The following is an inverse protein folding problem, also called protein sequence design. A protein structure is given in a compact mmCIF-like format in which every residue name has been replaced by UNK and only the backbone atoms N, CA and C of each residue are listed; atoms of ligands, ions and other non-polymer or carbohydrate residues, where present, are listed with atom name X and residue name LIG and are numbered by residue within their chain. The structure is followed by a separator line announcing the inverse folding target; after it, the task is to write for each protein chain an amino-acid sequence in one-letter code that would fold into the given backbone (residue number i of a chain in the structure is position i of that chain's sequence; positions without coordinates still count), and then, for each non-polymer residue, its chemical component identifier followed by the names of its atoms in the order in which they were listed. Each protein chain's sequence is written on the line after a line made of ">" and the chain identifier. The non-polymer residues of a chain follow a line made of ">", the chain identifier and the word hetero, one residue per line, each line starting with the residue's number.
data_IF_796107343984
#
_entry.id   IF_796107343984
#
_cell.length_a   1.000
_cell.length_b   1.000
_cell.length_c   1.000
_cell.angle_alpha   90.00
_cell.angle_beta   90.00
_cell.angle_gamma   90.00
#
_symmetry.space_group_name_H-M   'P 1'
#
loop_
_entity.id
_entity.type
_entity.pdbx_description
1 polymer ?
#
# COMPACT_ATOMS: atom_id res chain seq x y z
N UNK A 1 -26.69 9.09 -22.83
CA UNK A 1 -25.42 10.25 -22.21
C UNK A 1 -24.23 9.45 -22.83
N UNK A 2 -23.32 10.38 -23.58
CA UNK A 2 -22.37 10.19 -24.52
C UNK A 2 -20.53 9.75 -23.87
N UNK A 3 -20.83 9.87 -22.63
CA UNK A 3 -20.22 9.57 -21.73
C UNK A 3 -19.98 8.43 -20.83
N UNK A 4 -21.21 7.76 -20.77
CA UNK A 4 -21.37 6.14 -20.18
C UNK A 4 -21.00 5.12 -21.70
N UNK A 5 -21.30 5.86 -23.02
CA UNK A 5 -20.69 4.71 -23.98
C UNK A 5 -19.63 4.70 -24.39
N UNK A 6 -18.84 5.67 -24.59
CA UNK A 6 -17.51 6.19 -24.60
C UNK A 6 -16.75 5.61 -23.25
N UNK A 7 -17.28 5.24 -22.16
CA UNK A 7 -16.64 4.59 -20.78
C UNK A 7 -16.60 3.29 -21.64
N UNK A 8 -15.89 2.40 -21.74
CA UNK A 8 -15.85 1.17 -22.53
C UNK A 8 -16.14 0.62 -21.31
N UNK A 9 -17.23 -0.59 -21.68
CA UNK A 9 -17.97 -1.60 -20.98
C UNK A 9 -16.61 -1.99 -20.53
N UNK A 10 -16.99 -2.53 -18.93
CA UNK A 10 -15.90 -3.56 -18.22
C UNK A 10 -15.25 -4.16 -18.85
N UNK A 11 -15.96 -5.27 -19.95
CA UNK A 11 -15.46 -6.27 -20.72
C UNK A 11 -14.25 -5.98 -21.80
N UNK A 12 -14.19 -4.77 -21.75
CA UNK A 12 -13.03 -3.70 -22.38
C UNK A 12 -11.89 -3.62 -21.95
N UNK A 13 -11.87 -3.41 -20.42
CA UNK A 13 -11.25 -3.12 -19.22
C UNK A 13 -10.00 -4.62 -19.46
N UNK A 14 -8.80 -4.39 -20.27
CA UNK A 14 -7.90 -5.43 -20.44
C UNK A 14 -6.95 -5.36 -18.75
N UNK A 15 -7.03 -5.95 -18.33
CA UNK A 15 -6.66 -5.93 -16.87
C UNK A 15 -5.37 -6.14 -16.78
N UNK A 16 -4.49 -5.30 -16.79
CA UNK A 16 -2.92 -6.03 -16.48
C UNK A 16 -2.87 -7.05 -16.18
N UNK A 17 -1.37 -7.52 -16.35
CA UNK A 17 -0.86 -8.95 -16.02
C UNK A 17 -0.50 -8.84 -14.43
N UNK A 18 -0.54 -8.01 -14.14
CA UNK A 18 -0.71 -7.87 -12.31
C UNK A 18 -1.80 -6.67 -12.13
N UNK A 19 -2.83 -7.36 -11.62
CA UNK A 19 -4.24 -6.52 -11.52
C UNK A 19 -4.16 -5.85 -10.35
N UNK A 20 -4.85 -4.52 -9.98
CA UNK A 20 -4.28 -3.40 -9.20
C UNK A 20 -5.17 -4.19 -8.08
N UNK A 21 -4.89 -3.53 -6.52
CA UNK A 21 -5.65 -4.13 -5.67
C UNK A 21 -7.47 -3.29 -5.34
N UNK A 22 -7.58 -2.61 -6.65
CA UNK A 22 -9.10 -2.61 -6.69
C UNK A 22 -9.73 -3.46 -7.63
N UNK A 23 -8.75 -3.94 -8.91
CA UNK A 23 -9.41 -5.23 -9.61
C UNK A 23 -9.83 -6.36 -8.52
N UNK A 24 -8.55 -7.02 -7.55
CA UNK A 24 -8.82 -7.63 -6.76
C UNK A 24 -9.65 -7.99 -6.38
N UNK A 25 -10.26 -7.02 -5.97
CA UNK A 25 -11.27 -6.25 -4.33
C UNK A 25 -12.29 -6.78 -5.37
N UNK A 26 -12.48 -6.31 -6.68
CA UNK A 26 -13.49 -6.49 -7.63
C UNK A 26 -14.14 -7.85 -7.87
N UNK A 27 -12.98 -8.51 -7.73
CA UNK A 27 -13.33 -10.02 -8.20
C UNK A 27 -13.69 -10.85 -7.37
N UNK A 28 -13.31 -10.65 -5.81
CA UNK A 28 -13.43 -10.89 -4.56
C UNK A 28 -15.17 -10.41 -4.14
N UNK A 29 -15.71 -9.54 -4.55
CA UNK A 29 -16.65 -8.76 -4.10
C UNK A 29 -17.71 -9.50 -5.06
N UNK A 30 -17.36 -9.66 -6.31
CA UNK A 30 -18.65 -10.54 -7.37
C UNK A 30 -18.26 -11.85 -7.26
N UNK A 31 -17.60 -12.55 -6.54
CA UNK A 31 -17.08 -13.87 -6.27
C UNK A 31 -18.32 -14.05 -4.88
N UNK A 32 -18.86 -13.17 -4.13
CA UNK A 32 -18.85 -13.38 -2.77
C UNK A 32 -20.84 -13.09 -3.29
N UNK A 33 -20.62 -12.53 -4.05
CA UNK A 33 -22.51 -11.80 -4.49
C UNK A 33 -23.32 -13.20 -4.54
N UNK A 34 -22.51 -14.34 -5.25
CA UNK A 34 -23.51 -15.62 -5.14
C UNK A 34 -23.80 -15.96 -6.60
N UNK A 35 -24.52 -16.65 -7.15
CA UNK A 35 -25.26 -16.95 -8.28
C UNK A 35 -26.85 -16.89 -7.95
N UNK A 36 -27.65 -15.44 -7.74
CA UNK A 36 -28.29 -15.26 -7.52
C UNK A 36 -29.22 -14.58 -8.72
N UNK A 37 -30.37 -14.94 -9.00
CA UNK A 37 -31.16 -13.91 -10.02
C UNK A 37 -31.44 -12.46 -9.77
N UNK A 38 -31.07 -12.17 -8.36
CA UNK A 38 -30.76 -10.96 -8.14
C UNK A 38 -29.31 -10.09 -8.48
N UNK A 39 -28.56 -10.97 -8.98
CA UNK A 39 -27.30 -10.30 -9.15
C UNK A 39 -26.95 -10.52 -10.87
N UNK A 40 -26.98 -9.60 -11.98
CA UNK A 40 -26.39 -10.07 -13.17
C UNK A 40 -25.35 -9.96 -13.01
N UNK A 41 -24.36 -10.82 -14.06
CA UNK A 41 -23.11 -11.06 -14.34
C UNK A 41 -22.68 -9.82 -15.20
N UNK A 42 -23.88 -9.01 -15.64
CA UNK A 42 -23.90 -7.96 -16.70
C UNK A 42 -23.42 -6.64 -15.98
N UNK A 43 -22.11 -6.53 -16.71
CA UNK A 43 -20.68 -5.53 -15.94
C UNK A 43 -21.38 -4.30 -16.25
N UNK A 44 -22.33 -3.92 -17.20
CA UNK A 44 -23.01 -2.70 -17.31
C UNK A 44 -24.29 -1.90 -16.18
N UNK A 45 -24.33 -3.19 -15.37
CA UNK A 45 -25.43 -3.33 -14.43
C UNK A 45 -25.28 -1.82 -13.48
N UNK A 46 -25.75 -1.23 -12.68
CA UNK A 46 -25.88 -0.40 -11.76
C UNK A 46 -24.98 -0.44 -10.59
N UNK A 47 -25.48 -2.15 -10.23
CA UNK A 47 -24.94 -2.84 -9.76
C UNK A 47 -22.96 -3.08 -9.41
N UNK A 48 -22.82 -3.35 -10.49
CA UNK A 48 -21.51 -3.62 -10.73
C UNK A 48 -21.02 -2.34 -10.98
N UNK A 49 -21.14 -1.45 -11.27
CA UNK A 49 -20.83 0.18 -11.49
C UNK A 49 -20.03 0.67 -9.75
N UNK A 50 -21.56 0.07 -9.07
CA UNK A 50 -21.14 0.53 -7.46
C UNK A 50 -20.10 -0.45 -6.80
N UNK A 51 -20.33 -1.68 -7.27
CA UNK A 51 -18.84 -3.01 -6.50
C UNK A 51 -17.66 -2.00 -7.44
N UNK A 52 -18.02 -2.18 -8.52
CA UNK A 52 -16.26 -1.56 -9.25
C UNK A 52 -15.70 -0.26 -8.23
N UNK A 53 -16.77 0.77 -7.68
CA UNK A 53 -16.33 2.14 -7.76
C UNK A 53 -15.85 1.73 -5.95
N UNK A 54 -16.49 1.42 -5.45
CA UNK A 54 -16.05 0.37 -3.74
C UNK A 54 -14.96 -0.01 -3.54
N UNK A 55 -14.86 -0.81 -4.81
CA UNK A 55 -13.49 -1.73 -5.02
C UNK A 55 -12.29 -1.17 -5.58
N UNK A 56 -12.49 0.04 -6.32
CA UNK A 56 -11.18 0.81 -6.48
C UNK A 56 -11.38 1.68 -5.51
N UNK A 57 -12.01 2.23 -4.55
CA UNK A 57 -11.63 3.42 -3.84
C UNK A 57 -10.66 2.28 -2.43
N UNK A 58 -11.28 0.51 -1.86
CA UNK A 58 -10.59 -0.30 -0.97
C UNK A 58 -9.52 -0.20 -1.59
N UNK A 59 -8.64 -0.53 -2.93
CA UNK A 59 -7.55 -0.47 -3.34
C UNK A 59 -6.55 0.71 -3.48
N UNK A 60 -7.63 1.63 -3.19
CA UNK A 60 -6.33 2.85 -2.92
C UNK A 60 -6.61 2.66 -1.42
N UNK A 61 -7.29 2.95 -0.50
CA UNK A 61 -7.16 2.31 0.92
C UNK A 61 -6.02 1.63 0.79
N UNK A 62 -5.77 0.52 0.45
CA UNK A 62 -4.94 -0.69 0.74
C UNK A 62 -3.49 0.18 0.22
N UNK A 63 -3.86 0.74 -0.81
CA UNK A 63 -2.18 1.08 -1.44
C UNK A 63 -2.11 1.95 -0.44
N UNK A 64 -2.24 2.85 -0.23
CA UNK A 64 -1.91 3.83 0.89
C UNK A 64 -1.69 3.45 2.52
N UNK A 65 -2.49 2.33 2.91
CA UNK A 65 -1.63 1.96 3.93
C UNK A 65 -0.54 1.00 3.84
N UNK A 66 -0.13 0.67 2.63
CA UNK A 66 1.44 -0.25 2.33
C UNK A 66 1.96 1.13 2.01
N UNK A 67 1.62 1.93 1.77
CA UNK A 67 2.50 3.25 1.49
C UNK A 67 3.20 3.42 3.05
N UNK A 68 2.03 4.01 3.70
CA UNK A 68 2.59 4.41 5.32
C UNK A 68 3.26 3.19 5.63
N UNK A 69 2.95 1.64 5.35
CA UNK A 69 3.65 1.05 6.15
C UNK A 69 5.32 1.12 5.82
N UNK A 70 5.33 1.52 4.52
CA UNK A 70 7.09 1.90 3.90
C UNK A 70 7.66 2.74 4.50
N UNK A 71 6.92 3.73 5.42
CA UNK A 71 7.83 5.16 6.17
C UNK A 71 7.67 4.54 7.52
N UNK A 72 7.70 3.80 7.63
CA UNK A 72 7.85 2.61 8.97
C UNK A 72 8.82 2.23 9.20
N UNK A 73 9.26 1.55 7.79
CA UNK A 73 10.27 0.38 7.28
C UNK A 73 11.80 1.61 7.24
N UNK A 74 13.16 1.81 8.20
CA UNK A 74 14.03 2.40 7.85
C UNK A 74 14.86 2.39 6.31
N UNK A 75 14.37 1.12 5.98
CA UNK A 75 15.18 0.99 4.39
C UNK A 75 14.39 1.44 3.31
N UNK A 76 13.13 1.79 3.75
CA UNK A 76 11.91 1.93 2.54
C UNK A 76 11.44 3.37 2.69
N UNK A 77 11.57 3.95 4.26
CA UNK A 77 11.09 5.54 4.55
C UNK A 77 11.88 6.35 3.79
N UNK A 78 11.13 7.82 3.34
CA UNK A 78 11.27 8.57 2.23
C UNK A 78 10.65 9.60 3.54
N UNK A 79 9.34 9.74 3.05
CA UNK A 79 8.66 11.02 3.80
C UNK A 79 8.75 11.00 5.57
N UNK A 80 8.87 9.74 6.39
CA UNK A 80 8.77 9.27 7.46
C UNK A 80 10.05 9.54 7.98
N UNK A 81 11.26 9.35 7.09
CA UNK A 81 12.91 9.60 7.38
C UNK A 81 12.92 10.63 8.40
N UNK A 82 12.41 11.87 8.53
CA UNK A 82 12.56 12.72 9.91
C UNK A 82 11.66 12.34 11.03
N UNK A 83 10.98 11.20 11.01
CA UNK A 83 10.06 11.16 11.92
C UNK A 83 10.95 10.52 12.97
N UNK A 84 11.98 9.00 12.14
CA UNK A 84 12.13 8.01 12.34
C UNK A 84 13.85 8.74 12.90
N UNK A 85 14.30 9.86 12.09
CA UNK A 85 15.57 10.16 12.79
C UNK A 85 15.28 11.18 14.25
N UNK A 86 14.03 11.37 14.18
CA UNK A 86 13.74 12.35 15.79
C UNK A 86 13.76 11.46 16.67
N UNK A 87 12.54 10.10 16.39
CA UNK A 87 12.39 9.50 17.67
C UNK A 87 13.90 8.48 17.93
N UNK A 88 15.03 8.57 17.17
CA UNK A 88 16.29 7.58 17.42
C UNK A 88 16.95 9.00 17.96
N UNK A 89 16.85 10.10 17.93
CA UNK A 89 17.66 11.04 18.00
C UNK A 89 18.69 11.57 17.25
N UNK A 90 18.80 11.05 16.17
CA UNK A 90 19.57 11.39 15.01
C UNK A 90 19.59 12.54 14.33
N UNK A 91 20.75 13.56 13.99
CA UNK A 91 20.83 14.66 13.63
C UNK A 91 21.20 14.33 12.68
N UNK A 92 20.89 14.05 11.50
CA UNK A 92 21.67 13.84 10.02
C UNK A 92 22.37 15.62 9.38
N UNK A 93 23.60 14.85 9.10
CA UNK A 93 24.65 15.99 8.27
C UNK A 93 24.03 16.43 7.08
N UNK A 94 24.53 17.66 7.33
CA UNK A 94 24.28 19.03 5.97
C UNK A 94 24.82 18.58 4.92
N UNK A 95 24.06 18.03 4.00
CA UNK A 95 24.41 17.20 2.39
C UNK A 95 24.12 15.86 2.44
N UNK A 96 23.62 15.17 3.76
CA UNK A 96 23.68 13.51 3.59
C UNK A 96 23.06 13.60 2.66
N UNK A 97 23.07 12.12 1.99
CA UNK A 97 21.94 11.40 0.57
C UNK A 97 21.19 10.57 1.31
N UNK A 98 20.05 10.49 0.62
CA UNK A 98 18.62 9.41 1.58
C UNK A 98 19.40 8.41 1.95
N UNK A 99 20.05 7.59 1.47
CA UNK A 99 20.73 6.26 1.12
C UNK A 99 21.54 6.40 2.41
N UNK A 100 22.40 7.62 2.96
CA UNK A 100 23.24 7.61 4.01
C UNK A 100 22.41 7.56 5.47
N UNK A 101 21.19 8.68 5.43
CA UNK A 101 20.38 8.71 6.39
C UNK A 101 19.49 7.45 6.22
N UNK A 102 19.15 6.74 5.92
CA UNK A 102 18.70 5.40 6.26
C UNK A 102 19.18 4.47 6.26
N UNK A 103 20.72 4.28 6.29
CA UNK A 103 21.55 3.66 6.84
C UNK A 103 21.90 4.09 8.24
N UNK A 104 22.06 5.24 8.37
CA UNK A 104 22.37 5.58 10.27
C UNK A 104 20.57 5.52 11.12
N UNK A 105 19.87 5.31 10.45
CA UNK A 105 18.21 4.58 11.30
C UNK A 105 18.18 3.32 11.55
N UNK A 106 19.00 2.64 10.33
CA UNK A 106 19.12 1.05 10.30
C UNK A 106 19.68 0.79 11.59
N UNK A 107 20.66 1.09 11.74
CA UNK A 107 21.80 0.89 12.66
C UNK A 107 21.39 1.48 13.58
N UNK A 108 20.84 2.59 14.11
CA UNK A 108 20.45 2.91 15.37
C UNK A 108 19.44 2.29 15.87
N UNK A 109 18.34 2.20 14.66
CA UNK A 109 17.38 1.06 15.19
C UNK A 109 17.53 -0.51 15.70
N UNK A 110 19.19 -0.80 15.13
CA UNK A 110 19.61 -2.14 15.61
C UNK A 110 19.77 -2.10 17.02
N UNK A 111 20.76 -1.03 17.05
CA UNK A 111 21.06 -0.47 18.56
C UNK A 111 19.97 -0.72 19.57
N UNK A 112 18.96 0.26 19.32
CA UNK A 112 17.90 0.28 20.05
C UNK A 112 16.81 -1.02 20.60
N UNK A 113 16.30 -1.21 19.55
CA UNK A 113 16.07 -2.92 19.69
C UNK A 113 17.03 -4.26 19.73
N UNK A 114 18.34 -3.79 20.22
CA UNK A 114 19.28 -4.55 20.76
C UNK A 114 19.74 -4.70 21.87
N UNK A 115 19.18 -3.39 22.98
CA UNK A 115 19.12 -3.47 24.29
C UNK A 115 19.15 -4.36 25.12
N UNK A 116 18.33 -5.67 24.56
CA UNK A 116 18.27 -6.35 25.33
C UNK A 116 19.35 -7.59 25.57
N UNK A 117 19.96 -7.25 26.91
CA UNK A 117 20.63 -7.75 27.79
C UNK A 117 22.03 -9.40 27.06
N UNK A 118 21.90 -9.94 26.05
CA UNK A 118 21.74 -10.76 25.74
C UNK A 118 23.28 -10.27 24.39
N UNK A 119 22.52 -9.05 23.72
CA UNK A 119 23.37 -8.84 22.86
C UNK A 119 24.28 -7.45 22.87
N UNK A 120 24.31 -6.92 24.63
CA UNK A 120 25.38 -6.24 25.41
C UNK A 120 26.90 -6.87 25.53
N UNK A 121 26.56 -8.58 26.01
CA UNK A 121 27.21 -9.27 25.91
C UNK A 121 28.28 -9.62 25.06
N UNK A 122 27.71 -9.96 23.91
CA UNK A 122 27.98 -10.18 22.22
C UNK A 122 29.07 -9.16 21.96
N UNK A 123 28.53 -7.91 22.10
CA UNK A 123 29.84 -7.14 22.12
C UNK A 123 31.12 -6.62 22.53
N UNK A 124 30.99 -6.90 23.77
CA UNK A 124 32.01 -7.39 24.98
C UNK A 124 32.75 -8.43 24.63
#
# INVERSE_FOLDING_TARGET
>A
MPVFSAFTPFGALRFSSRPSHGEQFYREMVKSLGSGANYSDDFDSLVAARLYAWAMALGRCKYEIERLGHQWDPRRALEGLPVLERELGIVPDRGATIAQRRAEVVVASRIARGGNRSNVEAVL
#
